data_IF_788434352684
#
_entry.id   IF_788434352684
#
_cell.length_a   1.000
_cell.length_b   1.000
_cell.length_c   1.000
_cell.angle_alpha   90.00
_cell.angle_beta   90.00
_cell.angle_gamma   90.00
#
_symmetry.space_group_name_H-M   'P 1'
#
loop_
_entity.id
_entity.type
_entity.pdbx_description
1 polymer ?
#
# COMPACT_ATOMS: atom_id res chain seq x y z
N UNK A 1 5.70 16.87 20.09
CA UNK A 1 6.80 16.24 20.31
C UNK A 1 5.15 14.76 20.96
N UNK A 2 5.19 13.75 20.35
CA UNK A 2 4.55 12.61 20.63
C UNK A 2 4.56 12.07 22.29
N UNK A 3 3.82 12.27 22.91
CA UNK A 3 3.64 11.63 24.60
C UNK A 3 4.05 10.33 24.14
N UNK A 4 4.82 9.53 24.36
CA UNK A 4 5.14 8.36 23.80
C UNK A 4 5.29 7.71 25.38
N UNK A 5 3.96 6.91 25.67
CA UNK A 5 4.09 6.05 27.42
C UNK A 5 5.16 5.13 27.30
N UNK A 6 5.87 4.87 28.86
CA UNK A 6 6.69 4.37 29.03
C UNK A 6 6.48 2.49 28.62
N UNK A 7 4.78 1.90 28.90
CA UNK A 7 4.14 0.95 28.44
C UNK A 7 4.61 1.04 26.84
N UNK A 8 4.38 1.45 26.08
CA UNK A 8 4.12 1.79 24.78
C UNK A 8 5.39 1.14 24.15
N UNK A 9 6.93 1.71 24.48
CA UNK A 9 8.09 1.82 23.94
C UNK A 9 8.68 0.98 23.85
N UNK A 10 8.63 -0.22 24.20
CA UNK A 10 9.21 -1.63 23.95
C UNK A 10 8.89 -2.03 23.01
N UNK A 11 7.94 -1.59 22.35
CA UNK A 11 7.09 -1.98 20.92
C UNK A 11 7.22 -1.49 19.50
N UNK A 12 8.09 -0.56 20.06
CA UNK A 12 8.66 -0.02 18.59
C UNK A 12 8.71 -0.48 17.62
N UNK A 13 8.64 0.03 16.63
CA UNK A 13 9.42 -0.37 15.29
C UNK A 13 10.13 0.76 13.97
N UNK A 14 10.82 0.05 14.01
CA UNK A 14 11.55 1.03 12.12
C UNK A 14 10.67 0.62 11.38
N UNK A 15 10.30 2.15 10.80
CA UNK A 15 8.75 2.40 9.62
C UNK A 15 10.09 3.34 8.88
N UNK A 16 9.30 3.30 7.31
CA UNK A 16 9.13 4.24 6.63
C UNK A 16 8.21 4.79 5.59
N UNK A 17 7.86 5.87 6.51
CA UNK A 17 6.89 6.96 5.35
C UNK A 17 7.16 6.92 4.13
N UNK A 18 6.58 6.61 2.95
CA UNK A 18 6.70 7.41 1.86
C UNK A 18 6.39 9.00 1.71
N UNK A 19 7.44 9.97 0.79
CA UNK A 19 7.30 10.96 0.77
C UNK A 19 7.02 10.54 -0.94
N UNK A 20 5.74 11.54 -1.41
CA UNK A 20 4.76 12.01 -2.31
C UNK A 20 5.28 13.15 -3.40
N UNK A 21 4.93 13.03 -4.89
CA UNK A 21 4.62 14.11 -5.73
C UNK A 21 3.24 13.62 -6.37
N UNK A 22 2.24 14.65 -7.02
CA UNK A 22 1.57 14.19 -8.12
C UNK A 22 2.24 13.91 -9.40
N UNK A 23 1.90 12.67 -9.71
CA UNK A 23 2.25 12.27 -11.26
C UNK A 23 2.40 10.65 -10.89
N UNK A 24 2.43 10.24 -12.28
CA UNK A 24 2.34 8.76 -12.45
C UNK A 24 3.98 8.28 -12.49
N UNK A 25 5.33 9.00 -12.95
CA UNK A 25 6.20 8.82 -13.21
C UNK A 25 6.75 7.88 -14.45
N UNK A 26 7.54 6.92 -14.02
CA UNK A 26 8.23 6.18 -15.06
C UNK A 26 6.94 4.71 -15.08
N UNK A 27 7.35 3.83 -15.51
CA UNK A 27 6.82 2.50 -15.28
C UNK A 27 6.93 1.98 -14.43
N UNK A 28 8.75 1.53 -14.26
CA UNK A 28 8.87 0.88 -13.00
C UNK A 28 9.03 1.49 -11.90
N UNK A 29 8.90 3.15 -11.41
CA UNK A 29 9.01 3.16 -10.21
C UNK A 29 7.74 3.32 -9.25
N UNK A 30 8.40 3.47 -7.87
CA UNK A 30 7.73 3.53 -6.65
C UNK A 30 6.22 4.41 -6.82
N UNK A 31 4.92 3.84 -6.93
CA UNK A 31 3.57 4.74 -6.85
C UNK A 31 2.89 4.19 -5.99
N UNK A 32 1.27 5.27 -5.70
CA UNK A 32 0.49 4.81 -5.65
C UNK A 32 -0.41 5.36 -6.61
N UNK A 33 -1.77 4.06 -7.18
CA UNK A 33 -2.33 4.33 -8.12
C UNK A 33 -1.73 4.87 -9.50
N UNK A 34 -2.56 4.87 -11.07
CA UNK A 34 -1.89 5.46 -12.15
C UNK A 34 -1.59 4.07 -12.95
N UNK A 35 -1.04 4.28 -13.62
CA UNK A 35 -0.41 2.94 -14.85
C UNK A 35 0.42 1.90 -13.58
N UNK A 36 0.36 1.09 -13.46
CA UNK A 36 1.03 0.15 -13.07
C UNK A 36 1.89 -0.81 -14.39
N UNK A 37 2.97 -0.89 -14.03
CA UNK A 37 3.86 -2.09 -14.65
C UNK A 37 2.92 -3.07 -15.30
N UNK A 38 2.92 -3.29 -16.77
CA UNK A 38 2.23 -4.53 -17.22
C UNK A 38 2.91 -5.04 -18.69
N UNK A 39 3.30 -6.21 -18.58
CA UNK A 39 3.92 -6.96 -19.61
C UNK A 39 3.29 -6.55 -21.14
N UNK A 40 4.11 -7.14 -21.93
CA UNK A 40 3.36 -7.09 -22.98
C UNK A 40 2.23 -7.55 -23.28
N UNK A 41 0.92 -7.57 -23.89
CA UNK A 41 0.12 -8.46 -24.05
C UNK A 41 -0.74 -8.46 -22.98
N UNK A 42 -0.11 -8.09 -21.60
CA UNK A 42 -0.84 -8.58 -20.02
C UNK A 42 -2.12 -7.31 -20.73
N UNK A 43 -3.19 -8.33 -19.70
CA UNK A 43 -4.36 -7.30 -19.53
C UNK A 43 -4.37 -6.48 -17.82
N UNK A 44 -5.20 -5.41 -18.00
CA UNK A 44 -5.36 -4.72 -16.47
C UNK A 44 -6.37 -6.23 -15.67
N UNK A 45 -5.83 -6.51 -14.61
CA UNK A 45 -6.41 -7.13 -13.69
C UNK A 45 -7.82 -6.75 -13.55
N UNK A 46 -8.54 -7.97 -13.31
CA UNK A 46 -10.14 -7.94 -13.52
C UNK A 46 -10.37 -8.69 -11.88
N UNK A 47 -11.38 -8.30 -11.25
CA UNK A 47 -12.19 -9.00 -10.31
C UNK A 47 -12.86 -9.94 -10.67
N UNK A 48 -12.59 -11.09 -9.74
CA UNK A 48 -12.92 -12.89 -10.45
C UNK A 48 -14.47 -12.79 -10.13
N UNK A 49 -15.14 -11.72 -9.22
CA UNK A 49 -16.19 -11.87 -9.37
C UNK A 49 -17.06 -10.78 -10.03
N UNK A 50 -17.20 -9.27 -10.03
CA UNK A 50 -17.63 -8.44 -10.63
C UNK A 50 -17.16 -8.04 -11.97
N UNK A 51 -16.19 -8.92 -12.59
CA UNK A 51 -15.16 -8.62 -14.06
C UNK A 51 -15.32 -7.43 -13.90
N UNK A 52 -15.21 -6.25 -12.90
CA UNK A 52 -14.63 -5.23 -13.35
C UNK A 52 -13.12 -4.61 -12.86
N UNK A 53 -12.62 -4.27 -13.92
CA UNK A 53 -10.98 -4.32 -13.26
C UNK A 53 -10.54 -3.66 -12.21
N UNK A 54 -9.84 -4.54 -11.22
CA UNK A 54 -9.27 -4.24 -9.90
C UNK A 54 -8.75 -2.64 -10.09
N UNK A 55 -8.58 -2.22 -8.64
CA UNK A 55 -7.77 -0.82 -8.59
C UNK A 55 -6.52 -1.14 -8.26
N UNK A 56 -6.27 -0.12 -9.31
CA UNK A 56 -4.59 0.12 -9.14
C UNK A 56 -4.27 0.68 -7.62
N UNK A 57 -3.77 0.46 -6.98
CA UNK A 57 -3.13 0.98 -5.42
C UNK A 57 -1.94 1.39 -5.28
N UNK A 58 -0.94 0.47 -5.59
CA UNK A 58 0.32 0.50 -4.88
C UNK A 58 1.42 -0.41 -6.00
N UNK A 59 2.72 0.39 -5.96
CA UNK A 59 3.48 -0.48 -6.72
C UNK A 59 4.78 -0.05 -5.90
N UNK A 60 5.69 -0.88 -5.78
CA UNK A 60 7.30 -0.79 -5.28
C UNK A 60 8.04 -1.51 -5.89
N UNK A 61 9.29 -0.68 -6.32
CA UNK A 61 10.08 -1.26 -7.10
C UNK A 61 11.22 -1.42 -5.68
N UNK A 62 11.71 -3.01 -5.70
CA UNK A 62 12.06 -3.41 -4.21
C UNK A 62 13.86 -2.52 -4.33
N UNK A 63 13.74 -2.56 -5.41
CA UNK A 63 15.93 -2.60 -5.51
C UNK A 63 15.81 -0.35 -5.37
N UNK A 64 14.84 0.26 -5.15
CA UNK A 64 15.01 1.55 -4.84
C UNK A 64 14.06 1.99 -3.13
N UNK A 65 14.03 0.67 -2.73
CA UNK A 65 13.78 0.60 -0.84
C UNK A 65 14.35 1.03 -0.68
N UNK A 66 14.56 2.17 0.76
CA UNK A 66 15.37 2.32 1.69
C UNK A 66 16.65 1.06 1.86
N UNK A 67 18.17 1.50 2.32
CA UNK A 67 18.82 0.84 2.04
C UNK A 67 18.94 -0.19 3.47
N UNK A 68 17.76 0.30 4.56
CA UNK A 68 17.79 -0.72 5.57
C UNK A 68 17.31 -2.15 5.29
N UNK A 69 16.26 -2.19 4.39
CA UNK A 69 15.33 -3.06 3.82
C UNK A 69 15.92 -3.55 2.63
N UNK A 70 16.88 -3.67 2.11
CA UNK A 70 17.39 -3.82 0.71
C UNK A 70 17.64 -5.15 1.02
N UNK A 71 16.85 -5.81 0.05
CA UNK A 71 17.00 -7.36 -0.57
C UNK A 71 16.49 -7.68 0.75
N UNK A 72 15.56 -7.35 1.57
CA UNK A 72 15.17 -8.34 2.80
C UNK A 72 13.54 -9.04 1.99
N UNK A 73 13.63 -8.32 1.01
CA UNK A 73 12.28 -8.73 0.64
C UNK A 73 12.06 -9.52 -1.50
N UNK A 74 13.92 -9.17 -1.18
CA UNK A 74 13.83 -10.10 -2.55
C UNK A 74 14.50 -8.93 -3.60
N UNK A 75 14.10 -8.92 -5.04
CA UNK A 75 14.06 -8.06 -5.99
C UNK A 75 13.10 -7.82 -6.60
N UNK A 76 12.67 -6.88 -8.02
CA UNK A 76 11.22 -6.62 -8.69
C UNK A 76 10.50 -5.56 -8.54
N UNK A 77 9.28 -5.85 -8.50
CA UNK A 77 8.13 -4.74 -8.33
C UNK A 77 6.95 -6.04 -7.58
N UNK A 78 7.00 -5.40 -6.48
CA UNK A 78 5.86 -5.33 -5.84
C UNK A 78 4.64 -4.96 -6.27
N UNK A 79 3.47 -5.42 -6.72
CA UNK A 79 2.02 -4.73 -7.05
C UNK A 79 1.02 -5.15 -5.89
N UNK A 80 -0.11 -3.90 -5.91
CA UNK A 80 -1.16 -4.19 -5.16
C UNK A 80 -2.37 -3.79 -5.93
N UNK A 81 -3.25 -4.51 -6.16
CA UNK A 81 -5.03 -4.26 -7.03
C UNK A 81 -5.50 -5.09 -5.79
N UNK A 82 -7.13 -4.05 -5.93
CA UNK A 82 -7.82 -4.57 -5.26
C UNK A 82 -9.39 -4.07 -5.46
N UNK A 83 -10.08 -4.86 -5.40
CA UNK A 83 -11.98 -4.54 -5.76
C UNK A 83 -12.62 -3.20 -4.70
N UNK A 84 -12.98 -2.03 -5.42
CA UNK A 84 -13.29 -1.05 -5.01
C UNK A 84 -15.00 -0.99 -5.08
N UNK A 85 -15.69 -2.42 -5.96
CA UNK A 85 -17.12 -2.24 -6.25
C UNK A 85 -17.97 -2.58 -5.51
N UNK A 86 -18.63 -1.03 -4.94
CA UNK A 86 -19.61 -0.91 -3.64
C UNK A 86 -21.01 -1.65 -4.36
N UNK A 87 -21.61 -1.68 -5.09
CA UNK A 87 -22.66 -1.81 -6.10
C UNK A 87 -22.71 -3.57 -6.04
N UNK A 88 -21.70 -4.31 -6.32
CA UNK A 88 -21.85 -5.70 -5.64
C UNK A 88 -21.53 -6.29 -4.63
N UNK A 89 -21.25 -5.15 -3.26
CA UNK A 89 -20.53 -5.43 -2.13
C UNK A 89 -19.46 -6.41 -2.24
N UNK A 90 -18.47 -6.35 -3.26
CA UNK A 90 -17.60 -7.43 -3.19
C UNK A 90 -16.53 -7.49 -1.96
N UNK A 91 -16.61 -6.65 -1.56
CA UNK A 91 -15.93 -6.26 0.21
C UNK A 91 -16.50 -6.88 1.14
N UNK A 92 -17.77 -7.37 1.40
CA UNK A 92 -18.84 -7.83 2.15
C UNK A 92 -18.96 -9.38 2.04
N UNK A 93 -19.37 -9.22 0.42
CA UNK A 93 -19.48 -10.88 0.35
C UNK A 93 -18.41 -11.57 0.20
N UNK A 94 -17.33 -11.48 -0.33
CA UNK A 94 -16.24 -12.40 -0.62
C UNK A 94 -15.18 -11.88 0.15
N UNK A 95 -15.47 -11.27 1.66
CA UNK A 95 -14.17 -11.67 2.61
C UNK A 95 -13.60 -10.30 2.15
N UNK A 96 -13.57 -9.53 1.56
CA UNK A 96 -12.99 -8.35 1.33
C UNK A 96 -11.67 -7.66 2.08
N UNK A 97 -12.31 -7.92 3.38
CA UNK A 97 -11.69 -7.24 4.71
C UNK A 97 -10.77 -8.22 5.04
N UNK A 98 -10.76 -9.50 4.57
CA UNK A 98 -9.63 -10.45 5.09
C UNK A 98 -8.42 -10.54 4.10
N UNK A 99 -7.05 -10.75 4.64
CA UNK A 99 -6.14 -10.49 3.94
C UNK A 99 -6.28 -12.28 2.78
N UNK A 100 -5.30 -11.60 1.44
CA UNK A 100 -5.65 -12.76 0.88
C UNK A 100 -6.58 -12.59 -0.07
N UNK A 101 -7.99 -11.96 0.31
CA UNK A 101 -9.15 -12.38 -0.61
C UNK A 101 -9.06 -12.70 -1.66
N UNK A 102 -9.82 -12.97 -2.98
CA UNK A 102 -9.69 -13.02 -4.39
C UNK A 102 -9.92 -12.19 -4.85
N UNK A 103 -10.26 -11.08 -4.53
CA UNK A 103 -10.91 -10.02 -5.05
C UNK A 103 -9.53 -8.53 -4.48
N UNK A 104 -8.67 -9.54 -4.14
CA UNK A 104 -7.41 -8.93 -4.37
C UNK A 104 -6.31 -9.53 -5.48
N UNK A 105 -5.65 -8.60 -5.73
CA UNK A 105 -3.50 -9.62 -6.61
C UNK A 105 -2.87 -8.43 -5.94
N UNK A 106 -1.92 -9.32 -5.12
CA UNK A 106 -0.65 -9.15 -4.72
C UNK A 106 0.52 -10.00 -5.34
N UNK A 107 1.11 -9.25 -5.94
CA UNK A 107 2.46 -10.00 -6.73
C UNK A 107 3.54 -9.60 -6.43
N UNK A 108 4.84 -9.74 -6.56
CA UNK A 108 5.99 -9.95 -7.16
C UNK A 108 6.44 -10.38 -8.34
N UNK A 109 6.80 -9.08 -9.25
CA UNK A 109 6.99 -9.43 -10.34
C UNK A 109 8.45 -9.25 -11.15
N UNK A 110 8.99 -9.57 -11.91
CA UNK A 110 10.20 -9.62 -12.28
C UNK A 110 9.98 -8.15 -13.47
N UNK A 111 10.25 -7.14 -13.54
CA UNK A 111 10.18 -6.25 -14.77
C UNK A 111 10.71 -6.70 -16.24
N UNK A 112 11.15 -8.13 -16.61
CA UNK A 112 11.62 -8.10 -18.26
C UNK A 112 10.85 -7.85 -19.11
N UNK A 113 11.68 -7.33 -20.04
CA UNK A 113 11.17 -6.70 -21.11
C UNK A 113 10.56 -5.30 -21.44
N UNK A 114 9.62 -4.95 -22.10
CA UNK A 114 8.84 -2.90 -22.73
C UNK A 114 7.51 -3.28 -21.46
N UNK A 115 7.67 -2.72 -20.91
CA UNK A 115 6.15 -1.90 -20.29
C UNK A 115 5.53 -2.12 -21.23
N UNK A 116 4.07 -1.87 -21.09
CA UNK A 116 2.77 -1.71 -22.04
C UNK A 116 2.32 -0.23 -21.93
N UNK A 117 2.19 0.22 -22.23
CA UNK A 117 1.56 1.94 -22.31
C UNK A 117 0.34 1.43 -22.52
N UNK A 118 -0.57 0.98 -21.31
CA UNK A 118 -1.35 0.94 -20.92
C UNK A 118 -2.78 2.08 -20.83
N UNK A 119 -3.72 1.80 -21.37
CA UNK A 119 -4.48 3.31 -21.09
C UNK A 119 -5.04 2.63 -19.61
N UNK A 120 -5.59 3.59 -18.51
CA UNK A 120 -6.21 2.93 -17.59
C UNK A 120 -8.01 2.90 -17.84
N UNK A 121 -9.06 1.97 -17.18
CA UNK A 121 -9.80 1.83 -17.48
C UNK A 121 -11.00 2.69 -17.21
N UNK A 122 -11.95 3.07 -18.46
CA UNK A 122 -12.67 3.93 -18.44
C UNK A 122 -13.64 3.83 -17.61
N UNK A 123 -14.28 2.63 -17.11
CA UNK A 123 -15.63 2.37 -16.42
C UNK A 123 -15.98 2.13 -14.94
N UNK A 124 -14.63 2.74 -14.25
CA UNK A 124 -15.04 2.93 -13.14
C UNK A 124 -14.21 4.42 -12.61
N UNK A 125 -14.22 5.29 -11.95
CA UNK A 125 -13.07 5.96 -11.16
C UNK A 125 -11.84 5.35 -10.26
N UNK A 126 -10.96 6.20 -11.05
CA UNK A 126 -9.33 5.24 -10.46
C UNK A 126 -9.01 6.41 -9.70
N UNK A 127 -8.17 6.23 -8.72
CA UNK A 127 -6.99 7.32 -7.51
C UNK A 127 -6.15 7.85 -8.58
N UNK A 128 -5.87 9.16 -8.60
CA UNK A 128 -5.13 10.09 -8.93
C UNK A 128 -3.75 9.42 -8.55
N UNK A 129 -3.54 9.39 -9.51
CA UNK A 129 -1.51 8.74 -9.06
C UNK A 129 -0.37 9.86 -8.39
N UNK A 130 0.33 8.92 -7.55
CA UNK A 130 1.20 9.63 -6.78
C UNK A 130 2.42 9.29 -6.85
N UNK A 131 3.62 9.48 -7.32
CA UNK A 131 4.80 9.06 -7.62
C UNK A 131 5.40 9.41 -5.79
N UNK A 132 6.23 7.79 -5.59
CA UNK A 132 6.77 7.74 -4.47
C UNK A 132 8.35 8.57 -4.78
N UNK A 133 8.78 9.67 -3.83
CA UNK A 133 10.17 10.10 -4.52
C UNK A 133 11.37 10.19 -3.71
N UNK A 134 10.58 9.50 -2.67
CA UNK A 134 11.96 9.59 -1.31
C UNK A 134 11.01 8.94 -0.27
N UNK A 135 11.89 8.29 1.01
CA UNK A 135 11.22 7.54 2.53
C UNK A 135 12.18 8.47 3.22
N UNK A 136 11.03 8.95 4.65
CA UNK A 136 11.20 9.87 5.65
C UNK A 136 11.02 8.41 6.87
N UNK A 137 12.46 8.36 7.44
CA UNK A 137 12.76 6.96 8.36
C UNK A 137 11.42 7.42 9.36
N UNK A 138 10.86 7.17 10.19
CA UNK A 138 10.19 7.00 11.68
C UNK A 138 10.35 6.20 12.40
N UNK A 139 9.64 6.43 14.04
CA UNK A 139 9.84 5.34 14.77
C UNK A 139 8.66 5.45 14.97
N UNK A 140 7.84 3.89 14.50
CA UNK A 140 6.38 3.44 14.00
C UNK A 140 5.92 2.92 16.03
N UNK A 141 4.58 3.42 16.39
CA UNK A 141 4.72 2.19 17.45
C UNK A 141 2.81 1.62 17.37
N UNK A 142 2.38 0.20 18.05
CA UNK A 142 1.24 0.44 18.14
C UNK A 142 0.70 1.39 17.96
N UNK A 143 -0.91 1.06 17.20
CA UNK A 143 -2.00 1.93 17.32
C UNK A 143 -2.86 1.28 18.48
N UNK A 144 -4.19 1.93 19.29
CA UNK A 144 -4.94 1.53 20.16
C UNK A 144 -5.44 -0.01 20.18
N UNK A 145 -5.73 -0.43 19.10
CA UNK A 145 -6.02 -2.10 18.48
C UNK A 145 -4.75 -2.95 18.80
N UNK A 146 -3.76 -2.63 18.46
CA UNK A 146 -2.72 -3.47 18.44
C UNK A 146 -1.75 -3.16 19.58
N UNK A 147 -2.37 -2.00 20.55
CA UNK A 147 -1.53 -2.41 21.67
C UNK A 147 -2.36 -2.85 22.64
N UNK A 148 -3.91 -3.06 22.42
CA UNK A 148 -4.97 -4.10 23.42
C UNK A 148 -4.11 -5.37 23.45
N UNK A 149 -4.04 -5.71 22.65
CA UNK A 149 -3.28 -7.22 21.78
C UNK A 149 -1.96 -7.30 22.81
N UNK A 150 -1.25 -6.42 22.71
CA UNK A 150 -0.22 -6.42 23.95
C UNK A 150 -0.27 -6.53 25.22
N UNK A 151 -1.16 -6.21 25.35
CA UNK A 151 -1.81 -5.71 26.87
C UNK A 151 -1.60 -4.42 27.77
N UNK A 152 -1.26 -4.07 26.73
CA UNK A 152 -1.04 -2.31 27.04
C UNK A 152 -2.35 -1.38 26.58
N UNK A 153 -3.04 -0.68 27.81
CA UNK A 153 -3.98 0.35 27.56
C UNK A 153 -3.49 1.79 27.34
N UNK A 154 -3.88 2.31 25.80
CA UNK A 154 -3.43 3.32 25.66
C UNK A 154 -4.89 4.12 25.65
N UNK A 155 -4.59 5.18 26.37
CA UNK A 155 -5.55 6.50 26.06
C UNK A 155 -5.90 6.72 24.99
N UNK A 156 -7.54 7.40 24.75
CA UNK A 156 -7.65 7.83 23.13
C UNK A 156 -7.06 9.31 22.70
N UNK A 157 -6.75 9.99 23.63
CA UNK A 157 -5.92 11.21 23.16
C UNK A 157 -4.34 10.69 23.07
N UNK A 158 -3.79 9.90 23.50
CA UNK A 158 -2.44 9.34 23.15
C UNK A 158 -2.42 8.54 22.04
N UNK A 159 -3.30 7.85 22.04
CA UNK A 159 -3.68 7.31 20.20
C UNK A 159 -3.90 8.09 19.28
N UNK A 160 -4.46 9.44 18.94
CA UNK A 160 -4.69 10.26 18.61
C UNK A 160 -3.35 11.15 17.94
N UNK A 161 -2.20 11.16 18.79
CA UNK A 161 -1.00 11.90 19.51
C UNK A 161 -0.08 11.10 18.45
N UNK A 162 -0.19 9.68 18.69
CA UNK A 162 0.56 9.01 18.19
C UNK A 162 0.40 8.78 16.64
N UNK A 163 -0.85 8.89 16.04
CA UNK A 163 -1.69 8.46 14.84
C UNK A 163 -0.83 9.95 14.03
N UNK A 164 -0.60 10.97 14.45
CA UNK A 164 0.36 11.97 13.91
C UNK A 164 1.37 12.01 13.19
N UNK A 165 2.10 11.33 13.54
CA UNK A 165 3.56 10.86 13.48
C UNK A 165 3.97 9.84 13.28
N UNK A 166 3.32 8.76 12.93
CA UNK A 166 3.38 7.46 12.79
C UNK A 166 2.87 7.08 11.13
N UNK A 167 2.87 6.41 10.68
CA UNK A 167 2.33 5.76 9.17
C UNK A 167 1.07 5.75 9.13
N UNK A 168 0.06 5.93 10.22
CA UNK A 168 -1.30 5.92 10.18
C UNK A 168 -1.68 7.20 9.34
N UNK A 169 -0.84 8.37 9.65
CA UNK A 169 -1.19 9.48 9.06
C UNK A 169 -1.04 9.71 7.47
N UNK A 170 -0.62 8.55 6.65
CA UNK A 170 -0.74 8.63 4.94
C UNK A 170 -2.02 8.19 4.37
N UNK A 171 -3.28 8.25 5.40
CA UNK A 171 -4.56 7.98 4.94
C UNK A 171 -5.41 9.60 5.55
#
# INVERSE_FOLDING_TARGET
>A
MTNITPEIKPYKREAWKPITIDGDGDFTASKFAGKPWLAKNEQWPKCPHCQNPLQFFLQLNLNTLPEALKNEFGSGILQMFYCTNEELLCDCDYEGWEPFSDIHLIRIIQPEGKAQDVKIPENQEFFPPKLIVDWQYLEDYPNHEEAAELGVELDFNLDQDLRKDTIYSVY
#
